data_IF_290336226287
#
_entry.id   IF_290336226287
#
_cell.length_a   1.000
_cell.length_b   1.000
_cell.length_c   1.000
_cell.angle_alpha   90.00
_cell.angle_beta   90.00
_cell.angle_gamma   90.00
#
_symmetry.space_group_name_H-M   'P 1'
#
loop_
_entity.id
_entity.type
_entity.pdbx_description
1 polymer ?
#
# COMPACT_ATOMS: atom_id res chain seq x y z
N UNK A 1 11.00 -8.04 -19.79
CA UNK A 1 11.10 -8.54 -18.12
C UNK A 1 10.11 -9.22 -17.75
N UNK A 2 10.30 -9.79 -16.77
CA UNK A 2 9.10 -10.71 -16.30
C UNK A 2 7.60 -10.26 -16.22
N UNK A 3 7.50 -9.26 -15.86
CA UNK A 3 6.19 -8.54 -15.50
C UNK A 3 6.02 -7.26 -16.38
N UNK A 4 7.00 -7.65 -17.57
CA UNK A 4 6.55 -5.95 -18.87
C UNK A 4 5.66 -5.91 -19.23
N UNK A 5 4.77 -4.85 -19.21
CA UNK A 5 3.43 -4.67 -19.74
C UNK A 5 2.39 -4.64 -18.55
N UNK A 6 2.59 -4.93 -17.66
CA UNK A 6 1.71 -5.91 -16.16
C UNK A 6 1.59 -3.97 -15.51
N UNK A 7 0.29 -3.81 -15.13
CA UNK A 7 0.21 -2.44 -14.44
C UNK A 7 0.10 -2.39 -13.27
N UNK A 8 0.38 -1.98 -12.44
CA UNK A 8 -0.04 -1.96 -10.81
C UNK A 8 -0.14 -0.72 -10.52
N UNK A 9 -1.52 -0.79 -9.35
CA UNK A 9 -1.91 0.27 -8.90
C UNK A 9 -1.54 0.01 -7.32
N UNK A 10 -0.23 1.04 -6.39
CA UNK A 10 -0.33 0.30 -5.09
C UNK A 10 -0.35 1.39 -4.26
N UNK A 11 -1.56 0.75 -3.67
CA UNK A 11 -1.76 1.88 -2.28
C UNK A 11 -1.85 1.91 -1.07
N UNK A 12 -0.72 0.68 -0.64
CA UNK A 12 0.08 0.44 0.36
C UNK A 12 0.76 1.48 0.89
N UNK A 13 0.77 1.81 2.47
CA UNK A 13 1.61 2.54 3.30
C UNK A 13 2.48 1.24 4.34
N UNK A 14 3.40 1.97 4.39
CA UNK A 14 4.58 1.37 5.16
C UNK A 14 5.19 -0.11 5.02
N UNK A 15 6.07 -0.94 4.59
CA UNK A 15 6.60 -2.05 4.75
C UNK A 15 5.15 -3.25 5.60
N UNK A 16 4.90 -4.57 4.36
CA UNK A 16 5.12 -4.69 3.78
C UNK A 16 4.76 -4.25 2.76
N UNK A 17 3.95 -4.09 2.23
CA UNK A 17 3.00 -3.20 0.89
C UNK A 17 4.49 -2.84 -0.45
N UNK A 18 4.72 -1.69 0.11
CA UNK A 18 5.74 -0.46 -0.96
C UNK A 18 7.17 -1.68 -0.95
N UNK A 19 7.49 -2.78 -0.40
CA UNK A 19 8.65 -3.52 -0.69
C UNK A 19 7.89 -4.46 -1.85
N UNK A 20 6.83 -5.49 -1.77
CA UNK A 20 6.04 -6.06 -2.30
C UNK A 20 5.86 -5.45 -3.85
N UNK A 21 5.62 -4.04 -3.62
CA UNK A 21 5.20 -3.59 -5.54
C UNK A 21 6.73 -2.86 -5.65
N UNK A 22 7.60 -3.15 -5.12
CA UNK A 22 8.91 -2.33 -5.59
C UNK A 22 9.96 -3.97 -6.16
N UNK A 23 9.30 -4.95 -5.76
CA UNK A 23 10.07 -5.71 -6.35
C UNK A 23 9.14 -6.08 -8.09
N UNK A 24 7.62 -5.78 -8.02
CA UNK A 24 7.03 -6.16 -9.23
C UNK A 24 7.21 -4.83 -10.40
N UNK A 25 8.17 -4.14 -9.98
CA UNK A 25 8.76 -2.85 -10.40
C UNK A 25 10.40 -3.22 -10.88
N UNK A 26 11.01 -4.03 -10.16
CA UNK A 26 12.31 -4.49 -10.35
C UNK A 26 11.80 -5.64 -12.01
N UNK A 27 11.30 -6.24 -11.31
CA UNK A 27 10.61 -7.31 -12.71
C UNK A 27 10.10 -6.62 -14.00
N UNK A 28 9.82 -5.41 -13.68
CA UNK A 28 9.73 -4.50 -15.24
C UNK A 28 7.57 -3.91 -15.11
N UNK A 29 6.98 -4.27 -13.92
CA UNK A 29 5.72 -4.11 -13.89
C UNK A 29 5.63 -2.38 -13.84
N UNK A 30 4.79 -1.45 -14.45
CA UNK A 30 4.43 -0.48 -14.41
C UNK A 30 3.94 0.25 -13.44
N UNK A 31 4.26 0.01 -12.15
CA UNK A 31 3.90 0.36 -10.82
C UNK A 31 3.47 1.94 -10.73
N UNK A 32 2.11 2.55 -10.25
CA UNK A 32 1.49 3.55 -9.44
C UNK A 32 1.50 3.08 -8.23
N UNK A 33 2.18 4.56 -7.53
CA UNK A 33 1.88 4.58 -6.31
C UNK A 33 0.63 5.79 -5.86
N UNK A 34 -0.23 5.28 -5.21
CA UNK A 34 -1.71 6.19 -4.81
C UNK A 34 -1.49 6.80 -3.95
N UNK A 35 -0.77 7.55 -2.95
CA UNK A 35 -0.30 8.46 -2.28
C UNK A 35 -1.61 9.68 -1.80
N UNK A 36 -1.46 9.53 -0.22
CA UNK A 36 -2.49 10.94 -0.11
C UNK A 36 -1.65 11.88 -0.06
N UNK A 37 -2.47 13.09 -0.31
CA UNK A 37 -1.76 14.64 -0.38
C UNK A 37 -1.22 14.75 0.66
N UNK A 38 0.07 15.61 0.02
CA UNK A 38 1.26 15.98 1.10
C UNK A 38 0.65 16.80 2.17
N UNK A 39 1.29 16.38 3.38
CA UNK A 39 0.46 17.57 4.85
C UNK A 39 -0.78 16.97 5.39
N UNK A 40 -1.45 15.72 4.52
CA UNK A 40 -2.91 15.24 5.06
C UNK A 40 -2.20 14.26 6.36
N UNK A 41 -1.15 13.14 6.30
CA UNK A 41 -0.44 12.67 6.92
C UNK A 41 1.07 12.84 8.10
N UNK A 42 0.89 14.34 8.01
CA UNK A 42 2.01 15.32 9.07
C UNK A 42 2.02 14.57 10.59
N UNK A 43 0.96 14.06 11.14
CA UNK A 43 0.97 13.17 12.11
C UNK A 43 1.79 11.95 12.16
N UNK A 44 2.18 11.45 11.00
CA UNK A 44 2.99 10.47 11.17
C UNK A 44 4.67 10.51 11.01
N UNK A 45 4.80 11.48 10.49
CA UNK A 45 6.46 12.39 10.33
C UNK A 45 6.20 12.55 12.10
N UNK A 46 7.78 11.71 12.67
CA UNK A 46 8.32 11.87 13.90
C UNK A 46 8.36 13.50 14.36
N UNK A 47 8.39 14.01 15.51
CA UNK A 47 8.59 15.62 15.86
C UNK A 47 9.05 16.53 14.87
N UNK A 48 8.46 17.47 13.96
CA UNK A 48 9.01 18.23 12.61
C UNK A 48 10.27 17.78 12.31
N UNK A 49 10.85 16.91 11.70
CA UNK A 49 11.82 16.44 10.79
C UNK A 49 12.47 17.79 10.36
N UNK A 50 13.48 18.04 10.62
CA UNK A 50 14.31 19.00 10.37
C UNK A 50 14.08 19.36 8.40
N UNK A 51 13.63 20.12 7.46
CA UNK A 51 13.52 20.21 6.70
C UNK A 51 14.26 19.34 5.54
N UNK A 52 15.48 19.63 6.17
CA UNK A 52 16.56 19.17 5.40
C UNK A 52 17.01 17.07 5.83
N UNK A 53 16.59 16.95 6.80
CA UNK A 53 16.35 15.93 7.25
C UNK A 53 15.12 15.03 6.87
N UNK A 54 14.32 15.58 6.06
CA UNK A 54 12.70 15.03 5.74
C UNK A 54 13.00 15.07 4.13
N UNK A 55 14.14 16.05 3.53
CA UNK A 55 14.96 15.77 2.35
C UNK A 55 15.58 14.65 1.81
N UNK A 56 16.63 14.74 2.89
CA UNK A 56 17.46 13.49 3.10
C UNK A 56 16.72 11.91 3.35
N UNK A 57 15.61 11.65 3.99
CA UNK A 57 14.61 10.83 3.83
C UNK A 57 13.98 10.33 2.60
N UNK A 58 13.41 11.27 2.02
CA UNK A 58 12.67 11.92 0.76
C UNK A 58 13.99 10.81 -0.25
N UNK A 59 15.36 11.24 -0.17
CA UNK A 59 16.37 11.30 -1.41
C UNK A 59 16.29 9.60 -1.11
N UNK A 60 16.33 9.24 0.25
CA UNK A 60 16.72 7.40 0.23
C UNK A 60 15.14 6.78 0.58
N UNK A 61 14.28 7.13 -0.37
CA UNK A 61 13.19 6.31 -0.18
C UNK A 61 13.44 4.85 -1.41
N UNK A 62 14.07 3.72 -0.88
CA UNK A 62 14.53 2.67 -1.11
C UNK A 62 13.42 1.77 -1.63
N UNK A 63 12.40 2.30 -0.77
CA UNK A 63 10.90 1.38 -1.45
C UNK A 63 10.04 1.87 -2.66
N UNK A 64 10.59 3.45 -2.76
CA UNK A 64 9.71 4.16 -3.69
C UNK A 64 10.48 3.74 -5.31
N UNK A 65 11.36 3.39 -5.33
CA UNK A 65 12.29 3.34 -6.19
C UNK A 65 11.67 2.44 -7.45
N UNK A 66 11.71 3.20 -8.76
CA UNK A 66 10.91 2.11 -9.96
C UNK A 66 9.41 2.20 -10.07
N UNK A 67 8.96 3.09 -9.03
CA UNK A 67 7.49 3.51 -8.84
C UNK A 67 7.00 5.36 -9.80
N UNK A 68 5.99 5.25 -10.40
CA UNK A 68 5.44 6.43 -10.30
C UNK A 68 4.45 6.95 -9.62
N UNK A 69 4.28 7.99 -9.05
CA UNK A 69 3.78 8.51 -7.40
C UNK A 69 2.27 9.42 -8.11
N UNK A 70 1.30 9.34 -8.01
CA UNK A 70 0.25 10.34 -7.69
C UNK A 70 -0.85 10.39 -6.63
N UNK A 71 -1.00 11.80 -6.09
CA UNK A 71 -1.56 11.91 -4.66
C UNK A 71 -3.21 12.37 -4.68
N UNK A 72 -3.94 11.11 -4.53
CA UNK A 72 -5.73 11.28 -4.76
C UNK A 72 -6.19 11.16 -3.20
N UNK A 73 -6.75 12.15 -2.99
CA UNK A 73 -7.66 12.27 -1.56
C UNK A 73 -8.79 11.02 -1.84
N UNK A 74 -8.77 9.93 -1.55
CA UNK A 74 -9.95 8.92 -2.43
C UNK A 74 -11.15 9.50 -1.44
N UNK A 75 -11.68 10.11 -0.47
CA UNK A 75 -12.36 10.85 0.37
C UNK A 75 -13.61 11.54 -0.42
N UNK A 76 -12.72 12.22 -1.76
CA UNK A 76 -13.41 12.91 -2.35
C UNK A 76 -13.85 12.38 -3.68
N UNK A 77 -14.94 12.20 -3.98
CA UNK A 77 -15.76 11.74 -5.08
C UNK A 77 -14.87 11.85 -6.31
N UNK A 78 -14.59 12.88 -6.94
CA UNK A 78 -13.75 13.39 -8.10
C UNK A 78 -12.72 12.43 -8.12
N UNK A 79 -12.00 12.27 -6.92
CA UNK A 79 -10.55 11.90 -6.82
C UNK A 79 -11.17 9.85 -6.69
N UNK A 80 -12.00 9.69 -6.53
CA UNK A 80 -12.48 8.01 -6.98
C UNK A 80 -12.44 7.60 -8.26
N UNK A 81 -13.23 8.64 -8.53
CA UNK A 81 -13.35 8.98 -10.54
C UNK A 81 -12.13 8.88 -11.33
N UNK A 82 -11.43 9.71 -10.32
CA UNK A 82 -9.80 9.72 -11.24
C UNK A 82 -9.02 7.44 -11.39
N UNK A 83 -9.60 7.64 -9.92
CA UNK A 83 -8.88 6.46 -9.38
C UNK A 83 -9.17 5.50 -10.13
N UNK A 84 -10.93 5.18 -10.51
CA UNK A 84 -11.39 4.07 -11.49
C UNK A 84 -10.93 4.32 -12.94
N UNK A 85 -10.78 5.34 -13.27
CA UNK A 85 -10.12 5.63 -14.33
C UNK A 85 -8.67 5.04 -14.37
N UNK A 86 -8.04 4.49 -13.65
CA UNK A 86 -6.83 4.00 -13.73
C UNK A 86 -6.98 2.38 -13.37
N UNK A 87 -7.83 2.02 -12.84
CA UNK A 87 -7.93 0.87 -12.27
C UNK A 87 -8.84 0.12 -13.19
N UNK A 88 -9.50 1.03 -14.48
CA UNK A 88 -9.93 0.13 -15.78
C UNK A 88 -8.63 0.05 -16.38
N UNK A 89 -7.47 0.74 -16.57
CA UNK A 89 -6.56 -0.07 -17.10
C UNK A 89 -5.39 -0.29 -16.04
N UNK A 90 -5.76 -1.17 -15.43
CA UNK A 90 -4.32 -1.44 -14.37
C UNK A 90 -4.78 -3.39 -14.72
N UNK A 91 -3.90 -4.04 -13.82
CA UNK A 91 -3.85 -5.57 -13.94
C UNK A 91 -3.84 -5.56 -12.73
N UNK A 92 -3.18 -5.14 -11.28
CA UNK A 92 -3.53 -5.48 -10.23
C UNK A 92 -3.35 -4.30 -9.57
N UNK A 93 -4.51 -4.57 -8.22
CA UNK A 93 -4.17 -3.29 -7.53
C UNK A 93 -3.78 -3.97 -5.87
N UNK A 94 -2.87 -3.15 -5.45
CA UNK A 94 -2.15 -3.24 -4.18
C UNK A 94 -2.85 -2.63 -3.00
N UNK A 95 -3.15 -3.37 -1.73
CA UNK A 95 -3.64 -2.24 -0.69
C UNK A 95 -3.01 -2.55 0.85
N UNK A 96 -2.95 -1.54 1.61
CA UNK A 96 -1.88 -2.31 2.93
C UNK A 96 -3.23 -2.09 3.88
N UNK A 97 -4.21 -1.34 4.34
CA UNK A 97 -5.40 -1.06 4.86
C UNK A 97 -5.63 -1.62 5.60
N UNK A 98 -6.66 -1.34 7.15
CA UNK A 98 -7.17 -2.29 7.75
C UNK A 98 -8.68 -2.55 6.99
N UNK A 99 -8.55 -3.81 8.17
CA UNK A 99 -10.07 -4.54 7.30
C UNK A 99 -11.31 -3.37 7.09
N UNK A 100 -12.36 -3.07 6.09
CA UNK A 100 -13.12 -2.07 6.50
C UNK A 100 -13.01 -1.03 5.93
N UNK A 101 -11.91 -0.39 6.06
CA UNK A 101 -11.14 0.74 5.73
C UNK A 101 -11.67 1.01 3.84
N UNK A 102 -11.14 0.10 3.24
CA UNK A 102 -11.08 -0.04 1.39
C UNK A 102 -13.08 -0.22 1.27
N UNK A 103 -13.51 -0.45 2.00
CA UNK A 103 -14.70 -0.31 1.65
C UNK A 103 -15.58 0.80 1.82
N UNK A 104 -15.51 1.61 2.82
CA UNK A 104 -15.52 3.07 3.31
C UNK A 104 -14.95 4.26 2.32
N UNK A 105 -13.47 3.91 1.32
CA UNK A 105 -13.13 4.50 0.86
C UNK A 105 -13.59 4.27 -0.62
N UNK A 106 -14.69 3.28 -0.91
CA UNK A 106 -14.92 2.28 -2.00
C UNK A 106 -14.00 2.25 -3.24
N UNK A 107 -12.70 1.16 -2.42
CA UNK A 107 -11.64 1.40 -3.28
C UNK A 107 -11.75 -0.72 -2.67
N UNK A 108 -12.77 -1.51 -2.28
CA UNK A 108 -12.72 -2.81 -1.94
C UNK A 108 -12.62 -3.28 -3.35
N UNK A 109 -12.94 -4.89 -2.96
CA UNK A 109 -12.49 -5.72 -4.36
C UNK A 109 -13.76 -5.65 -4.95
N UNK A 110 -15.17 -6.13 -4.33
CA UNK A 110 -16.68 -6.09 -5.03
C UNK A 110 -16.86 -4.64 -5.90
N UNK A 111 -16.10 -3.35 -5.31
CA UNK A 111 -16.56 -2.30 -5.92
C UNK A 111 -15.46 -1.79 -7.25
N UNK A 112 -13.70 -2.65 -7.12
CA UNK A 112 -13.02 -2.43 -7.99
C UNK A 112 -13.21 -3.40 -9.39
N UNK A 113 -13.43 -4.86 -8.73
CA UNK A 113 -14.10 -5.77 -9.93
C UNK A 113 -14.95 -5.55 -10.77
N UNK A 114 -16.27 -4.63 -10.14
CA UNK A 114 -17.25 -3.95 -11.07
C UNK A 114 -16.77 -3.02 -11.96
N UNK A 115 -15.74 -2.04 -11.55
CA UNK A 115 -15.37 -1.51 -12.31
C UNK A 115 -14.17 -2.10 -13.88
N UNK A 116 -13.67 -3.49 -13.15
CA UNK A 116 -12.51 -4.31 -14.01
C UNK A 116 -12.61 -5.64 -14.03
N UNK A 117 -13.12 -6.43 -14.35
CA UNK A 117 -13.59 -7.75 -13.99
C UNK A 117 -12.58 -8.45 -14.13
N UNK A 118 -11.35 -7.98 -14.97
CA UNK A 118 -10.10 -8.66 -14.92
C UNK A 118 -8.83 -8.57 -13.77
N UNK A 119 -9.59 -7.72 -12.79
CA UNK A 119 -8.59 -6.89 -11.80
C UNK A 119 -7.84 -7.72 -10.58
N UNK A 120 -6.71 -8.33 -10.89
CA UNK A 120 -6.36 -8.78 -9.90
C UNK A 120 -6.13 -8.26 -8.35
N UNK A 121 -6.53 -8.41 -7.15
CA UNK A 121 -6.89 -7.62 -5.55
C UNK A 121 -5.81 -7.81 -5.24
N UNK A 122 -5.09 -7.64 -4.39
CA UNK A 122 -4.24 -8.17 -3.14
C UNK A 122 -4.11 -7.45 -1.92
N UNK A 123 -4.96 -7.86 -0.75
CA UNK A 123 -5.24 -6.62 0.65
C UNK A 123 -3.95 -7.40 1.50
N UNK A 124 -3.19 -6.59 1.65
CA UNK A 124 -2.03 -6.59 3.07
C UNK A 124 -2.92 -5.82 4.24
N UNK A 125 -3.30 -7.19 5.45
CA UNK A 125 -3.22 -6.17 6.67
C UNK A 125 -2.64 -7.61 7.93
N UNK A 126 -2.64 -7.03 8.99
CA UNK A 126 -1.58 -8.11 9.90
C UNK A 126 -2.23 -9.25 10.34
N UNK A 127 -3.75 -9.31 10.72
CA UNK A 127 -3.77 -10.56 10.84
C UNK A 127 -4.98 -11.10 9.73
N UNK A 128 -5.05 -10.61 8.75
CA UNK A 128 -6.39 -10.99 8.01
C UNK A 128 -7.23 -10.11 7.76
N UNK A 129 -8.09 -10.45 6.96
CA UNK A 129 -9.07 -9.77 6.82
C UNK A 129 -10.61 -10.48 7.61
N UNK A 130 -10.13 -11.61 7.91
CA UNK A 130 -11.50 -12.42 9.08
C UNK A 130 -10.60 -12.58 10.57
N UNK A 131 -11.42 -13.34 11.45
CA UNK A 131 -11.49 -14.42 12.49
C UNK A 131 -10.78 -12.58 13.14
N UNK A 132 -10.24 -13.64 15.04
CA UNK A 132 -10.67 -12.77 15.98
C UNK A 132 -9.52 -11.80 15.79
N UNK A 133 -8.92 -11.47 15.19
CA UNK A 133 -7.64 -10.45 15.60
C UNK A 133 -7.49 -9.93 13.62
N UNK A 134 -8.30 -9.56 13.08
CA UNK A 134 -8.47 -9.31 12.27
C UNK A 134 -8.84 -7.71 12.46
N UNK A 135 -9.36 -7.04 13.60
CA UNK A 135 -9.39 -5.61 13.73
C UNK A 135 -8.04 -5.25 15.07
N UNK A 136 -7.31 -6.22 15.26
CA UNK A 136 -5.87 -5.73 15.56
C UNK A 136 -4.83 -4.62 14.96
N UNK A 137 -4.13 -4.05 15.52
CA UNK A 137 -3.28 -2.98 14.84
C UNK A 137 -1.95 -3.89 14.96
N UNK A 138 -1.57 -4.12 13.81
CA UNK A 138 -0.26 -5.23 13.09
C UNK A 138 1.14 -4.86 13.00
N UNK A 139 2.02 -4.66 14.12
CA UNK A 139 3.37 -4.14 13.30
C UNK A 139 4.45 -5.36 13.30
N UNK A 140 5.28 -5.09 12.54
CA UNK A 140 6.27 -6.44 12.74
C UNK A 140 6.87 -7.21 14.25
N UNK A 141 6.66 -6.26 15.11
CA UNK A 141 7.07 -6.74 16.08
C UNK A 141 6.16 -7.33 17.00
N UNK A 142 4.52 -7.37 16.37
CA UNK A 142 3.43 -8.05 17.41
C UNK A 142 3.22 -9.56 16.17
N UNK A 143 4.02 -9.47 14.84
CA UNK A 143 4.10 -10.74 14.31
C UNK A 143 5.17 -11.58 14.78
N UNK A 144 6.32 -11.08 15.00
CA UNK A 144 7.60 -11.74 15.68
C UNK A 144 7.24 -12.80 16.96
N UNK A 145 6.85 -11.69 17.77
CA UNK A 145 6.27 -11.92 19.30
C UNK A 145 5.52 -13.28 18.97
N UNK A 146 4.22 -12.92 18.47
CA UNK A 146 2.76 -14.02 18.20
C UNK A 146 3.29 -14.99 17.37
N UNK A 147 4.16 -15.11 16.55
CA UNK A 147 4.89 -16.25 15.98
C UNK A 147 5.84 -16.73 16.64
N UNK A 148 6.11 -16.75 17.81
CA UNK A 148 7.31 -17.19 18.49
C UNK A 148 8.23 -16.70 18.38
N UNK A 149 9.13 -16.25 17.21
CA UNK A 149 10.27 -15.70 16.88
C UNK A 149 10.98 -15.00 18.22
N UNK A 150 10.21 -14.76 18.54
CA UNK A 150 11.28 -13.64 19.75
C UNK A 150 11.62 -14.73 20.96
N UNK A 151 10.85 -16.12 21.26
CA UNK A 151 11.21 -16.95 22.47
C UNK A 151 12.01 -17.92 21.62
N UNK A 152 13.09 -18.14 20.84
CA UNK A 152 13.81 -18.86 20.38
C UNK A 152 15.39 -18.62 20.64
N UNK A 153 15.59 -19.64 21.72
CA UNK A 153 17.27 -19.66 22.03
C UNK A 153 17.59 -20.39 21.30
N UNK A 154 18.74 -19.60 20.69
CA UNK A 154 20.07 -20.38 20.25
C UNK A 154 20.79 -21.17 21.19
N UNK A 155 20.60 -22.90 21.34
CA UNK A 155 21.90 -23.51 21.97
C UNK A 155 22.58 -23.76 21.28
#
# INVERSE_FOLDING_TARGET
MALEGIKVLDLSRLAPGPYCSMLLADFGADVTLVEAVPGVNAKLAGPAADPEAAKRAAAYNALGRGKRSIALNLKNEAAREIFYELVRGADVVLEGFRPGVVKRLGVDYETLSAVNPRIVYCSLSGFGQTGPYSNLVGHDINYISIGGALGVDYE
#
